data_IF_857940419377
#
_entry.id   IF_857940419377
#
_cell.length_a   1.000
_cell.length_b   1.000
_cell.length_c   1.000
_cell.angle_alpha   90.00
_cell.angle_beta   90.00
_cell.angle_gamma   90.00
#
_symmetry.space_group_name_H-M   'P 1'
#
loop_
_entity.id
_entity.type
_entity.pdbx_description
1 polymer ?
#
# COMPACT_ATOMS: atom_id res chain seq x y z
N UNK A 1 19.78 11.37 -22.47
CA UNK A 1 19.23 11.94 -21.03
C UNK A 1 17.66 12.23 -20.61
N UNK A 2 16.66 12.65 -21.87
CA UNK A 2 15.59 12.66 -22.08
C UNK A 2 15.00 11.41 -21.81
N UNK A 3 14.90 10.58 -22.71
CA UNK A 3 14.50 9.25 -22.84
C UNK A 3 14.48 8.00 -21.71
N UNK A 4 15.80 8.55 -21.56
CA UNK A 4 15.99 7.05 -20.17
C UNK A 4 14.63 7.74 -18.85
N UNK A 5 15.12 9.33 -18.78
CA UNK A 5 13.90 9.89 -18.08
C UNK A 5 12.27 9.65 -18.03
N UNK A 6 12.27 9.25 -19.33
CA UNK A 6 10.54 8.89 -19.52
C UNK A 6 9.98 7.33 -19.36
N UNK A 7 11.50 6.86 -19.60
CA UNK A 7 11.26 5.30 -19.33
C UNK A 7 11.13 4.93 -17.71
N UNK A 8 12.46 6.07 -16.87
CA UNK A 8 12.08 5.72 -15.52
C UNK A 8 10.90 6.04 -14.78
N UNK A 9 10.12 7.94 -15.60
CA UNK A 9 9.08 7.77 -15.00
C UNK A 9 7.52 6.87 -15.83
N UNK A 10 8.14 6.23 -16.34
CA UNK A 10 7.36 4.97 -17.07
C UNK A 10 6.75 4.13 -15.83
N UNK A 11 8.23 3.52 -15.67
CA UNK A 11 8.46 2.86 -14.71
C UNK A 11 7.98 2.90 -13.34
N UNK A 12 8.06 4.40 -12.41
CA UNK A 12 7.21 4.56 -11.82
C UNK A 12 6.12 4.47 -11.97
N UNK A 13 5.43 4.91 -13.17
CA UNK A 13 3.91 4.87 -12.91
C UNK A 13 3.13 3.49 -13.24
N UNK A 14 3.78 2.40 -13.68
CA UNK A 14 3.62 1.05 -13.75
C UNK A 14 3.69 0.69 -12.09
N UNK A 15 4.88 0.56 -11.92
CA UNK A 15 4.87 0.37 -10.23
C UNK A 15 3.87 0.83 -9.65
N UNK A 16 4.16 1.85 -9.64
CA UNK A 16 2.85 3.12 -8.47
C UNK A 16 0.84 2.16 -8.77
N UNK A 17 0.92 1.92 -10.09
CA UNK A 17 -0.13 1.23 -10.26
C UNK A 17 -0.37 0.29 -9.55
N UNK A 18 0.67 -0.62 -9.66
CA UNK A 18 0.81 -2.42 -9.04
C UNK A 18 0.36 -2.31 -7.89
N UNK A 19 1.56 -1.38 -7.08
CA UNK A 19 1.12 -1.35 -5.58
C UNK A 19 -0.04 -1.09 -4.94
N UNK A 20 -0.96 -0.01 -5.71
CA UNK A 20 -2.30 0.95 -5.40
C UNK A 20 -2.77 -0.38 -5.60
N UNK A 21 -3.07 -1.80 -6.69
CA UNK A 21 -3.90 -2.67 -6.75
C UNK A 21 -3.71 -3.76 -5.93
N UNK A 22 -2.63 -3.85 -5.23
CA UNK A 22 -2.24 -4.66 -4.48
C UNK A 22 -2.82 -4.74 -3.52
N UNK A 23 -2.36 -3.46 -2.93
CA UNK A 23 -3.15 -2.54 -1.37
C UNK A 23 -4.30 -2.73 -1.56
N UNK A 24 -5.40 -2.50 -2.87
CA UNK A 24 -7.05 -2.62 -2.26
C UNK A 24 -7.40 -3.36 -2.82
N UNK A 25 -6.89 -4.69 -3.23
CA UNK A 25 -7.15 -6.09 -3.19
C UNK A 25 -6.93 -6.85 -1.66
N UNK A 26 -6.18 -6.26 -1.25
CA UNK A 26 -5.67 -7.09 0.58
C UNK A 26 -6.77 -6.29 1.27
N UNK A 27 -6.65 -4.80 1.51
CA UNK A 27 -7.82 -4.24 1.62
C UNK A 27 -9.37 -4.95 2.13
N UNK A 28 -9.98 -5.22 0.59
CA UNK A 28 -11.07 -5.71 0.04
C UNK A 28 -11.25 -7.15 0.59
N UNK A 29 -9.92 -7.98 0.93
CA UNK A 29 -9.85 -9.32 1.31
C UNK A 29 -10.27 -9.24 3.25
N UNK A 30 -9.52 -7.92 3.54
CA UNK A 30 -9.22 -7.82 4.96
C UNK A 30 -10.86 -7.69 5.69
N UNK A 31 -11.64 -6.76 4.69
CA UNK A 31 -13.13 -6.44 4.67
C UNK A 31 -13.93 -7.56 5.21
N UNK A 32 -13.33 -8.37 4.38
CA UNK A 32 -14.30 -10.08 4.05
C UNK A 32 -13.63 -11.19 5.68
N UNK A 33 -12.65 -10.43 6.35
CA UNK A 33 -12.34 -11.36 7.73
C UNK A 33 -12.46 -10.32 8.84
N UNK A 34 -13.60 -9.93 8.76
CA UNK A 34 -13.68 -8.90 9.86
C UNK A 34 -14.73 -9.86 10.81
N UNK A 35 -14.29 -10.12 12.00
CA UNK A 35 -15.73 -10.60 12.77
C UNK A 35 -16.67 -9.85 13.17
N UNK A 36 -17.99 -10.15 13.11
CA UNK A 36 -18.97 -9.43 13.81
C UNK A 36 -19.74 -7.99 13.50
N UNK A 37 -19.43 -7.61 12.36
CA UNK A 37 -20.15 -6.40 12.18
C UNK A 37 -20.08 -5.14 12.36
N UNK A 38 -18.85 -5.35 12.85
CA UNK A 38 -18.22 -4.31 13.98
C UNK A 38 -17.14 -2.83 12.68
N UNK A 39 -17.62 -2.03 12.81
CA UNK A 39 -16.90 -0.88 12.45
C UNK A 39 -15.29 -0.24 12.48
N UNK A 40 -14.72 -1.14 11.59
CA UNK A 40 -13.14 -0.96 11.97
C UNK A 40 -12.84 0.11 10.89
N UNK A 41 -11.54 1.23 11.84
CA UNK A 41 -11.14 2.41 11.87
C UNK A 41 -9.90 1.76 10.36
N UNK A 42 -10.60 1.74 9.37
CA UNK A 42 -9.47 1.64 8.29
C UNK A 42 -8.28 2.91 7.55
N UNK A 43 -8.29 3.61 8.29
CA UNK A 43 -7.79 4.75 8.47
C UNK A 43 -6.88 4.72 9.22
N UNK A 44 -6.63 4.00 10.48
CA UNK A 44 -5.56 4.35 11.48
C UNK A 44 -4.20 4.39 10.83
N UNK A 45 -3.68 4.96 11.05
CA UNK A 45 -2.14 5.81 10.85
C UNK A 45 -1.10 4.87 11.54
N UNK A 46 -1.68 4.61 12.60
CA UNK A 46 -0.53 3.22 12.99
C UNK A 46 -1.00 1.74 12.66
N UNK A 47 0.56 1.05 12.16
CA UNK A 47 0.33 -0.13 12.08
C UNK A 47 -0.26 -1.03 12.93
N UNK A 48 -1.56 -1.42 13.53
CA UNK A 48 -1.98 -2.48 14.59
C UNK A 48 -1.73 -3.63 13.67
N UNK A 49 -0.86 -4.18 14.48
CA UNK A 49 -0.38 -5.72 14.32
C UNK A 49 -1.28 -6.70 14.62
N UNK A 50 -2.02 -6.95 15.13
CA UNK A 50 -3.42 -8.18 15.55
C UNK A 50 -4.26 -6.92 16.18
N UNK A 51 -5.49 -7.81 15.86
CA UNK A 51 -6.75 -7.28 16.40
C UNK A 51 -7.47 -8.33 16.42
N UNK A 52 -8.77 -8.19 17.58
CA UNK A 52 -9.25 -8.96 18.13
C UNK A 52 -10.48 -8.95 17.04
N UNK A 53 -10.82 -8.20 16.64
CA UNK A 53 -12.01 -7.37 15.72
C UNK A 53 -11.62 -8.71 13.92
N UNK A 54 -10.53 -9.32 13.89
CA UNK A 54 -10.41 -10.12 12.98
C UNK A 54 -10.13 -11.21 13.06
N UNK A 55 -10.13 -12.61 11.76
CA UNK A 55 -9.48 -13.91 12.01
C UNK A 55 -8.49 -13.59 11.58
N UNK A 56 -7.52 -14.83 12.40
CA UNK A 56 -5.61 -14.99 12.13
C UNK A 56 -5.27 -14.61 10.54
N UNK A 57 -6.35 -15.21 9.58
CA UNK A 57 -5.93 -14.84 8.27
C UNK A 57 -6.45 -13.72 8.11
N UNK A 58 -7.19 -12.48 8.28
CA UNK A 58 -7.26 -11.18 8.71
C UNK A 58 -6.04 -10.42 9.34
N UNK A 59 -5.66 -10.65 10.24
CA UNK A 59 -4.49 -10.63 11.11
C UNK A 59 -3.12 -10.77 10.14
N UNK A 60 -2.92 -11.70 9.47
CA UNK A 60 -1.80 -12.29 8.39
C UNK A 60 -2.23 -11.01 7.21
N UNK A 61 -3.38 -10.91 6.28
CA UNK A 61 -3.26 -9.53 5.93
C UNK A 61 -3.48 -8.72 5.67
N UNK A 62 -3.65 -8.30 7.31
CA UNK A 62 -3.30 -6.50 7.74
C UNK A 62 -1.33 -6.34 7.61
N UNK A 63 -0.55 -7.62 8.37
CA UNK A 63 0.35 -7.41 7.90
C UNK A 63 0.87 -7.20 6.73
N UNK A 64 0.45 -7.62 5.90
CA UNK A 64 0.92 -7.78 4.36
C UNK A 64 0.41 -6.55 3.84
N UNK A 65 -0.81 -6.12 4.34
CA UNK A 65 -1.29 -4.81 3.95
C UNK A 65 -0.02 -3.55 4.47
N UNK A 66 0.17 -3.53 5.62
CA UNK A 66 1.45 -2.43 6.12
C UNK A 66 2.45 -2.76 5.79
N UNK A 67 2.91 -3.90 5.33
CA UNK A 67 4.62 -3.66 4.33
C UNK A 67 3.96 -2.81 3.09
N UNK A 68 3.30 -3.35 2.76
CA UNK A 68 2.34 -2.27 1.29
C UNK A 68 2.71 -0.93 1.54
N UNK A 69 1.51 -0.48 2.39
CA UNK A 69 1.77 0.60 2.76
C UNK A 69 3.12 1.26 2.98
N UNK A 70 4.07 0.63 3.65
CA UNK A 70 5.23 1.00 4.31
C UNK A 70 6.15 1.13 2.69
N UNK A 71 6.14 0.15 1.80
CA UNK A 71 6.56 0.23 0.61
C UNK A 71 5.82 1.21 -0.59
N UNK A 72 4.78 1.63 -0.72
CA UNK A 72 4.24 2.61 -1.01
C UNK A 72 4.57 4.30 -0.73
N UNK A 73 5.27 4.05 0.64
CA UNK A 73 5.59 5.33 1.26
C UNK A 73 7.08 5.81 0.68
N UNK A 74 7.57 4.52 0.79
CA UNK A 74 9.14 4.77 -0.19
C UNK A 74 9.16 5.10 -1.05
N UNK A 75 8.20 4.12 -2.26
CA UNK A 75 7.95 4.83 -2.93
C UNK A 75 7.25 5.88 -3.02
N UNK A 76 6.68 6.74 -2.63
CA UNK A 76 6.31 8.20 -2.84
C UNK A 76 7.52 8.86 -2.91
N UNK A 77 8.14 8.70 -1.94
CA UNK A 77 9.68 9.54 -1.37
C UNK A 77 10.28 9.83 -2.69
N UNK A 78 10.97 8.45 -3.05
CA UNK A 78 11.10 7.64 -4.50
C UNK A 78 10.66 8.77 -5.52
N UNK A 79 9.65 8.91 -5.83
CA UNK A 79 8.98 9.66 -6.49
C UNK A 79 9.55 11.16 -6.95
N UNK A 80 9.10 11.72 -5.49
CA UNK A 80 9.52 12.91 -5.37
C UNK A 80 11.00 13.24 -5.46
N UNK A 81 11.60 12.06 -5.37
CA UNK A 81 13.06 12.58 -5.35
C UNK A 81 13.29 13.24 -7.14
N UNK A 82 12.80 11.45 -7.39
CA UNK A 82 12.95 11.40 -8.98
C UNK A 82 12.46 12.90 -9.73
N UNK A 83 11.21 13.65 -9.81
CA UNK A 83 10.64 14.75 -9.75
C UNK A 83 11.69 15.28 -9.44
N UNK A 84 12.04 15.93 -8.20
CA UNK A 84 12.79 16.87 -7.88
C UNK A 84 14.35 16.93 -8.57
N UNK A 85 14.32 15.79 -8.80
CA UNK A 85 15.78 15.86 -9.96
C UNK A 85 15.55 15.85 -11.17
N UNK A 86 14.83 15.55 -11.75
CA UNK A 86 14.08 16.04 -13.09
C UNK A 86 13.63 17.58 -13.72
N UNK A 87 13.53 18.50 -12.44
CA UNK A 87 13.17 19.78 -12.58
C UNK A 87 15.09 20.28 -12.54
#
# INVERSE_FOLDING_TARGET
METSRVIIGLLFLVVGVVLFRGAMLIRLKMEKEVKGGRVIIWNSFFPYWNSKDFTERGNSLRKKYNIIYFVLIFYSLALIVFMKASD
#
